data_IF_768260258119
#
_entry.id   IF_768260258119
#
_cell.length_a   1.000
_cell.length_b   1.000
_cell.length_c   1.000
_cell.angle_alpha   90.00
_cell.angle_beta   90.00
_cell.angle_gamma   90.00
#
_symmetry.space_group_name_H-M   'P 1'
#
loop_
_entity.id
_entity.type
_entity.pdbx_description
1 polymer ?
#
# COMPACT_ATOMS: atom_id res chain seq x y z
N UNK A 1 -38.24 21.24 -22.99
CA UNK A 1 -37.81 21.53 -21.90
C UNK A 1 -38.25 20.19 -20.98
N UNK A 2 -36.99 19.34 -20.83
CA UNK A 2 -37.08 17.68 -20.12
C UNK A 2 -36.06 17.80 -19.49
N UNK A 3 -36.19 18.17 -17.84
CA UNK A 3 -35.13 18.23 -16.77
C UNK A 3 -34.58 16.65 -16.52
N UNK A 4 -33.65 16.02 -17.07
CA UNK A 4 -32.83 14.98 -16.15
C UNK A 4 -31.97 15.39 -15.35
N UNK A 5 -32.42 14.97 -14.07
CA UNK A 5 -31.85 15.13 -12.75
C UNK A 5 -31.07 13.59 -12.71
N UNK A 6 -29.82 14.37 -13.54
CA UNK A 6 -28.59 13.32 -13.12
C UNK A 6 -28.05 13.86 -11.64
N UNK A 7 -29.34 13.61 -10.29
CA UNK A 7 -28.85 12.93 -9.49
C UNK A 7 -27.17 12.39 -8.75
N UNK A 8 -26.03 13.05 -9.03
CA UNK A 8 -24.62 12.35 -9.08
C UNK A 8 -24.66 11.92 -7.48
N UNK A 9 -25.40 10.51 -6.95
CA UNK A 9 -25.11 10.08 -5.59
C UNK A 9 -23.34 10.30 -5.02
N UNK A 10 -22.70 11.57 -5.08
CA UNK A 10 -21.74 11.75 -4.15
C UNK A 10 -21.50 10.50 -3.05
N UNK A 11 -20.87 9.59 -3.14
CA UNK A 11 -20.85 8.64 -2.48
C UNK A 11 -19.89 9.43 -0.90
N UNK A 12 -20.35 9.34 0.26
CA UNK A 12 -19.82 10.17 1.08
C UNK A 12 -18.55 9.70 1.65
N UNK A 13 -17.42 10.13 1.13
CA UNK A 13 -16.63 9.76 1.68
C UNK A 13 -16.01 9.24 3.29
N UNK A 14 -15.84 8.16 3.51
CA UNK A 14 -15.75 7.83 4.93
C UNK A 14 -14.35 8.68 5.07
N UNK A 15 -14.87 9.47 6.34
CA UNK A 15 -13.61 9.92 7.44
C UNK A 15 -12.98 9.49 8.82
N UNK A 16 -11.74 9.13 8.23
CA UNK A 16 -10.99 8.97 9.21
C UNK A 16 -10.73 9.36 10.67
N UNK A 17 -9.96 9.02 11.50
CA UNK A 17 -9.11 9.82 12.69
C UNK A 17 -7.71 9.17 12.48
N UNK A 18 -6.97 10.04 13.76
CA UNK A 18 -5.76 9.52 14.39
C UNK A 18 -5.84 8.29 15.10
N UNK A 19 -5.23 7.37 15.16
CA UNK A 19 -5.50 5.91 15.76
C UNK A 19 -6.48 5.08 15.39
N UNK A 20 -7.38 5.35 14.27
CA UNK A 20 -7.81 4.75 13.63
C UNK A 20 -7.18 2.68 13.35
N UNK A 21 -7.46 1.90 13.05
CA UNK A 21 -6.98 0.66 12.60
C UNK A 21 -7.72 0.67 11.35
N UNK A 22 -6.75 0.50 10.03
CA UNK A 22 -7.43 0.80 8.95
C UNK A 22 -6.64 -0.02 7.56
N UNK A 23 -7.52 -0.73 6.70
CA UNK A 23 -6.10 -1.49 5.54
C UNK A 23 -6.20 -0.74 4.50
N UNK A 24 -5.05 -1.45 3.88
CA UNK A 24 -4.52 -0.49 2.19
C UNK A 24 -4.52 -1.87 1.85
N UNK A 25 -5.01 -1.99 0.63
CA UNK A 25 -4.92 -3.23 -0.11
C UNK A 25 -3.61 -3.66 -1.01
N UNK A 26 -3.32 -4.49 -0.93
CA UNK A 26 -1.65 -5.00 -1.35
C UNK A 26 -1.62 -5.27 -2.85
N UNK A 27 -1.11 -5.07 -4.07
CA UNK A 27 -1.57 -5.03 -5.02
C UNK A 27 -1.24 -6.68 -5.26
N UNK A 28 -1.58 -7.73 -6.39
CA UNK A 28 -1.33 -8.51 -7.27
C UNK A 28 0.15 -8.98 -7.15
N UNK A 29 0.81 -8.00 -7.84
CA UNK A 29 2.28 -8.29 -8.04
C UNK A 29 3.32 -8.31 -6.94
N UNK A 30 2.70 -7.90 -5.77
CA UNK A 30 3.88 -7.98 -4.21
C UNK A 30 3.28 -8.76 -3.59
N UNK A 31 2.19 -9.82 -3.74
CA UNK A 31 1.70 -10.90 -2.81
C UNK A 31 1.88 -12.12 -3.62
N UNK A 32 2.15 -13.61 -3.02
CA UNK A 32 1.49 -14.56 -3.26
C UNK A 32 -0.08 -14.87 -3.42
N UNK A 33 -0.92 -15.64 -4.59
CA UNK A 33 -1.99 -15.92 -3.86
C UNK A 33 -2.55 -17.03 -2.44
N UNK A 34 -1.79 -16.76 -1.80
CA UNK A 34 -1.47 -17.38 -0.49
C UNK A 34 -1.35 -16.40 0.46
N UNK A 35 -0.81 -15.30 0.44
CA UNK A 35 -0.75 -13.83 1.33
C UNK A 35 -1.85 -13.12 1.56
N UNK A 36 -1.54 -12.81 2.37
CA UNK A 36 -2.72 -11.26 2.74
C UNK A 36 -2.69 -10.33 1.83
N UNK A 37 -3.70 -10.10 1.38
CA UNK A 37 -4.20 -9.46 0.32
C UNK A 37 -4.69 -7.84 1.21
N UNK A 38 -4.70 -6.93 2.34
CA UNK A 38 -4.79 -6.41 3.10
C UNK A 38 -3.46 -5.90 4.09
N UNK A 39 -3.29 -5.16 3.75
CA UNK A 39 -1.96 -4.00 4.96
C UNK A 39 -2.43 -4.05 6.02
N UNK A 40 -2.14 -3.84 7.70
CA UNK A 40 -3.35 -3.48 8.23
C UNK A 40 -2.41 -2.46 9.01
N UNK A 41 -2.76 -1.17 9.32
CA UNK A 41 -2.20 0.25 9.36
C UNK A 41 -2.88 0.90 10.61
N UNK A 42 -2.41 1.54 11.34
CA UNK A 42 -2.80 2.85 11.65
C UNK A 42 -2.46 4.17 11.37
N UNK A 43 -3.42 5.27 11.16
CA UNK A 43 -3.43 6.27 11.42
C UNK A 43 -2.92 6.94 12.05
N UNK A 44 -1.78 8.06 11.97
CA UNK A 44 -0.78 9.21 12.27
C UNK A 44 -1.31 10.10 12.71
N UNK A 45 -1.31 10.57 11.09
CA UNK A 45 -1.55 11.82 10.83
C UNK A 45 -2.39 12.22 9.54
N UNK A 46 -3.35 13.32 10.04
CA UNK A 46 -4.16 13.33 9.04
C UNK A 46 -4.02 15.17 8.55
N UNK A 47 -3.80 15.59 7.54
CA UNK A 47 -3.65 16.45 6.68
C UNK A 47 -5.12 16.66 5.70
N UNK A 48 -5.33 18.32 6.18
CA UNK A 48 -6.39 18.65 5.16
C UNK A 48 -5.86 19.71 4.44
N UNK A 49 -6.06 18.91 2.76
CA UNK A 49 -5.59 19.93 1.62
C UNK A 49 -6.73 20.71 1.20
N UNK A 50 -6.78 21.83 1.31
CA UNK A 50 -7.68 22.94 0.30
C UNK A 50 -9.00 22.45 1.02
N UNK A 51 -9.13 23.15 2.06
CA UNK A 51 -10.71 23.74 2.72
C UNK A 51 -11.85 21.98 2.59
N UNK A 52 -11.27 20.87 3.16
CA UNK A 52 -11.57 19.76 3.38
C UNK A 52 -12.15 18.68 1.97
N UNK A 53 -11.39 19.00 0.95
CA UNK A 53 -11.70 18.43 -0.02
C UNK A 53 -10.78 17.14 -0.63
N UNK A 54 -9.62 17.75 0.42
CA UNK A 54 -8.46 16.88 -0.20
C UNK A 54 -7.44 16.15 1.30
N UNK A 55 -8.97 15.49 2.11
CA UNK A 55 -8.41 14.47 3.07
C UNK A 55 -7.15 13.67 3.13
N UNK A 56 -5.78 13.15 3.47
CA UNK A 56 -4.85 12.83 2.96
C UNK A 56 -4.26 12.51 4.33
N UNK A 57 -3.90 10.75 4.70
CA UNK A 57 -3.83 10.44 6.00
C UNK A 57 -2.48 9.71 5.61
N UNK A 58 -1.80 9.63 6.78
CA UNK A 58 -0.50 9.03 6.88
C UNK A 58 -0.58 8.05 7.80
N UNK A 59 0.40 6.49 7.69
CA UNK A 59 -0.39 5.26 8.05
C UNK A 59 1.07 4.82 8.66
N UNK A 60 1.13 4.31 9.93
CA UNK A 60 2.01 3.26 10.23
C UNK A 60 1.75 1.84 10.47
N UNK A 61 2.64 0.78 9.28
CA UNK A 61 2.38 -0.38 10.03
C UNK A 61 3.46 -1.17 11.62
N UNK A 62 3.64 -2.12 11.65
CA UNK A 62 4.66 -2.82 12.68
C UNK A 62 5.78 -2.67 12.84
N UNK A 63 5.84 -2.02 11.07
CA UNK A 63 7.49 -2.51 10.86
C UNK A 63 8.24 -0.97 10.63
N UNK A 64 7.18 -0.14 10.31
CA UNK A 64 7.71 1.58 10.14
C UNK A 64 6.60 2.36 9.59
N UNK A 65 6.71 3.48 9.72
CA UNK A 65 6.19 4.64 8.81
C UNK A 65 6.22 4.60 7.27
N UNK A 66 4.37 4.49 6.81
CA UNK A 66 4.91 4.28 5.18
C UNK A 66 5.12 5.70 5.00
N UNK A 67 6.33 6.27 3.68
CA UNK A 67 6.40 7.27 3.09
C UNK A 67 5.36 8.36 2.51
N UNK A 68 4.47 7.30 2.04
CA UNK A 68 3.32 7.89 1.37
C UNK A 68 2.55 8.31 2.12
N UNK A 69 1.26 9.27 1.35
CA UNK A 69 -0.16 10.04 2.15
C UNK A 69 -1.15 8.96 1.29
N UNK A 70 -2.10 8.71 1.61
CA UNK A 70 -3.80 8.40 0.98
C UNK A 70 -4.67 8.99 1.19
N UNK A 71 -5.45 8.83 0.26
CA UNK A 71 -6.73 9.23 0.29
C UNK A 71 -7.56 8.31 1.24
N UNK A 72 -9.35 8.94 1.64
CA UNK A 72 -9.88 8.01 1.93
C UNK A 72 -10.43 6.54 1.15
N UNK A 73 -10.41 7.08 -0.43
CA UNK A 73 -10.28 6.07 -1.38
C UNK A 73 -9.56 4.91 -1.35
N UNK A 74 -8.12 5.01 -0.89
CA UNK A 74 -7.09 4.30 -0.90
C UNK A 74 -7.03 2.88 0.23
N UNK A 75 -8.14 3.76 1.61
CA UNK A 75 -8.43 2.94 2.63
C UNK A 75 -9.70 2.38 2.89
N UNK A 76 -8.99 0.86 3.28
CA UNK A 76 -10.31 0.05 4.32
C UNK A 76 -10.88 0.32 5.49
N UNK A 77 -11.58 0.27 5.87
CA UNK A 77 -12.44 0.54 7.49
C UNK A 77 -11.86 -1.42 7.35
N UNK A 78 -10.98 -0.60 9.08
CA UNK A 78 -10.59 -2.30 10.15
C UNK A 78 -11.39 -1.99 11.61
N UNK A 79 -12.45 -1.37 11.54
CA UNK A 79 -12.73 -0.61 13.01
C UNK A 79 -13.18 -1.65 13.80
N UNK A 80 -13.92 -2.74 13.41
CA UNK A 80 -14.12 -4.42 14.00
C UNK A 80 -13.03 -5.05 13.88
N UNK A 81 -12.04 -4.72 13.56
CA UNK A 81 -10.32 -5.36 13.88
C UNK A 81 -9.60 -5.27 15.16
N UNK A 82 -9.47 -6.34 16.07
CA UNK A 82 -8.66 -6.41 17.02
C UNK A 82 -7.58 -6.84 17.08
N UNK A 83 -6.82 -5.14 16.64
CA UNK A 83 -5.09 -5.54 16.34
C UNK A 83 -4.46 -4.42 17.42
N UNK A 84 -4.31 -5.76 18.51
CA UNK A 84 -3.52 -4.83 20.02
C UNK A 84 -1.91 -4.10 20.11
N UNK A 85 -1.24 -4.94 18.87
CA UNK A 85 -0.46 -4.44 18.14
C UNK A 85 -0.27 -3.19 17.62
N UNK A 86 -0.78 -3.06 17.05
CA UNK A 86 -1.28 -1.42 16.30
C UNK A 86 -1.77 -0.75 17.35
N UNK A 87 -2.82 -0.92 18.31
CA UNK A 87 -3.36 -0.37 19.04
C UNK A 87 -1.92 1.24 19.75
N UNK A 88 -1.25 -0.71 20.38
CA UNK A 88 0.05 0.45 20.98
C UNK A 88 1.11 0.32 20.69
N UNK A 89 1.07 0.87 19.54
CA UNK A 89 2.59 0.87 18.34
C UNK A 89 2.82 2.53 19.10
N UNK A 90 4.14 2.37 19.35
CA UNK A 90 4.72 3.83 19.47
C UNK A 90 5.58 4.17 18.19
N UNK A 91 5.20 5.36 17.84
CA UNK A 91 5.43 5.53 16.43
C UNK A 91 6.90 6.31 16.37
N UNK A 92 7.19 6.84 17.40
CA UNK A 92 8.38 7.16 17.79
C UNK A 92 9.63 6.35 17.51
N UNK A 93 9.68 5.24 17.61
CA UNK A 93 10.68 4.50 17.66
C UNK A 93 10.65 3.45 15.88
N UNK A 94 9.65 4.08 15.27
CA UNK A 94 9.56 3.50 13.88
C UNK A 94 10.44 3.81 12.90
N UNK A 95 10.98 3.04 11.72
CA UNK A 95 11.94 3.80 10.96
C UNK A 95 10.76 4.35 9.31
N UNK A 96 11.31 5.27 8.40
CA UNK A 96 10.25 5.90 7.58
C UNK A 96 10.65 5.00 6.62
N UNK A 97 9.83 4.02 6.34
CA UNK A 97 9.77 2.72 4.91
C UNK A 97 8.49 3.04 3.83
N UNK A 98 9.42 2.51 2.54
CA UNK A 98 8.25 2.42 1.41
C UNK A 98 6.84 1.89 1.71
N UNK A 99 5.92 2.40 0.71
CA UNK A 99 4.85 1.29 0.64
C UNK A 99 5.12 -0.67 0.52
N UNK A 100 6.18 -0.63 -0.40
CA UNK A 100 6.25 -1.52 -0.90
C UNK A 100 7.63 -2.39 0.12
N UNK A 101 7.87 -2.01 1.41
CA UNK A 101 8.78 -2.82 1.85
C UNK A 101 7.79 -2.74 3.45
N UNK A 102 6.60 -2.09 3.41
CA UNK A 102 5.80 -2.73 4.40
C UNK A 102 5.07 -3.63 3.29
N UNK A 103 4.12 -4.02 2.61
CA UNK A 103 4.14 -5.24 1.93
C UNK A 103 4.48 -6.09 2.27
N UNK A 104 5.93 -6.20 1.73
CA UNK A 104 7.50 -7.18 1.76
C UNK A 104 7.27 -7.98 3.12
N UNK A 105 7.56 -6.73 4.14
CA UNK A 105 7.78 -7.38 5.78
C UNK A 105 6.09 -8.12 6.22
N UNK A 106 5.26 -7.05 5.89
CA UNK A 106 3.71 -7.91 6.64
C UNK A 106 3.80 -9.25 5.67
N UNK A 107 3.75 -9.43 4.29
CA UNK A 107 3.16 -10.81 3.72
C UNK A 107 4.73 -11.52 3.69
N UNK A 108 5.48 -11.31 4.56
CA UNK A 108 7.02 -12.23 4.00
C UNK A 108 7.21 -12.41 2.40
N UNK A 109 6.41 -12.15 1.98
CA UNK A 109 6.56 -12.26 0.66
C UNK A 109 7.46 -11.29 -0.16
N UNK A 110 8.63 -12.28 0.15
CA UNK A 110 10.30 -11.28 -0.83
C UNK A 110 9.30 -11.72 -2.27
N UNK A 111 9.36 -10.33 -3.55
CA UNK A 111 9.36 -10.80 -4.88
C UNK A 111 10.42 -12.22 -4.58
N UNK A 112 10.54 -13.13 -4.97
CA UNK A 112 11.79 -13.78 -5.70
C UNK A 112 11.80 -13.55 -7.05
N UNK A 113 13.26 -12.96 -7.23
CA UNK A 113 13.57 -12.28 -8.54
C UNK A 113 13.17 -14.17 -9.53
N UNK A 114 12.01 -14.21 -10.11
CA UNK A 114 11.67 -15.08 -10.57
C UNK A 114 12.12 -14.14 -12.10
N UNK A 115 13.20 -14.30 -12.58
CA UNK A 115 13.40 -13.77 -14.11
C UNK A 115 12.98 -15.20 -14.37
N UNK A 116 11.94 -15.01 -15.54
CA UNK A 116 11.61 -16.43 -16.33
C UNK A 116 13.22 -16.68 -17.64
N UNK A 117 13.96 -16.41 -17.33
CA UNK A 117 15.31 -16.52 -17.79
C UNK A 117 15.49 -18.19 -18.02
N UNK A 118 15.41 -18.63 -19.29
CA UNK A 118 14.97 -20.13 -19.56
C UNK A 118 16.90 -20.73 -19.46
N UNK A 119 18.11 -19.83 -18.62
CA UNK A 119 19.21 -20.11 -18.66
C UNK A 119 19.86 -19.01 -17.66
N UNK A 120 21.36 -19.09 -17.56
CA UNK A 120 21.89 -18.14 -16.59
C UNK A 120 21.82 -17.01 -17.76
N UNK A 121 21.77 -16.30 -16.96
CA UNK A 121 21.62 -14.72 -17.07
C UNK A 121 22.94 -13.82 -17.19
N UNK A 122 23.48 -14.87 -17.51
CA UNK A 122 25.04 -14.16 -18.16
C UNK A 122 25.11 -13.69 -19.59
N UNK A 123 24.38 -13.62 -20.50
CA UNK A 123 24.35 -13.29 -21.61
C UNK A 123 23.56 -11.70 -21.61
N UNK A 124 23.54 -11.02 -20.70
CA UNK A 124 22.94 -9.45 -20.91
C UNK A 124 21.65 -9.08 -21.90
N UNK A 125 21.59 -10.33 -22.37
CA UNK A 125 20.01 -9.78 -22.90
C UNK A 125 18.61 -9.47 -22.04
N UNK A 126 18.40 -9.25 -21.00
CA UNK A 126 17.83 -9.19 -19.97
C UNK A 126 18.08 -7.28 -20.17
N UNK A 127 17.17 -6.65 -20.57
CA UNK A 127 17.31 -5.39 -20.84
C UNK A 127 17.56 -4.70 -19.34
N UNK A 128 16.77 -5.19 -17.97
CA UNK A 128 17.29 -4.57 -16.27
C UNK A 128 19.03 -5.17 -16.66
N UNK A 129 18.95 -6.53 -16.74
CA UNK A 129 20.73 -7.17 -16.67
C UNK A 129 21.33 -6.11 -17.28
N UNK A 130 21.20 -5.55 -18.58
CA UNK A 130 22.28 -5.09 -19.22
C UNK A 130 22.14 -3.59 -18.42
N UNK A 131 21.18 -3.05 -17.62
CA UNK A 131 21.38 -1.53 -16.66
C UNK A 131 21.77 -2.34 -15.22
N UNK A 132 22.62 -3.53 -14.99
CA UNK A 132 22.81 -3.70 -13.43
C UNK A 132 21.92 -3.86 -12.56
N UNK A 133 20.80 -3.91 -13.29
CA UNK A 133 19.16 -3.90 -12.50
C UNK A 133 19.11 -5.63 -11.91
N UNK A 134 18.50 -5.47 -11.05
CA UNK A 134 18.24 -7.20 -11.04
C UNK A 134 16.71 -7.49 -11.89
N UNK A 135 16.80 -8.75 -12.39
CA UNK A 135 15.38 -9.18 -12.91
C UNK A 135 14.10 -9.24 -12.66
N UNK A 136 13.05 -8.87 -13.14
CA UNK A 136 11.89 -9.37 -12.46
C UNK A 136 11.17 -10.18 -14.00
N UNK A 137 9.37 -10.74 -13.71
CA UNK A 137 8.94 -11.47 -14.20
C UNK A 137 8.53 -10.53 -15.84
N UNK A 138 9.22 -9.37 -15.29
CA UNK A 138 8.76 -8.04 -16.82
C UNK A 138 10.25 -8.49 -18.04
N UNK A 139 10.86 -8.91 -17.35
CA UNK A 139 12.04 -8.84 -17.93
C UNK A 139 12.12 -9.18 -19.56
N UNK A 140 11.32 -10.32 -19.77
CA UNK A 140 11.00 -10.96 -21.37
C UNK A 140 9.60 -10.98 -21.77
N UNK A 141 9.12 -10.33 -22.53
CA UNK A 141 7.89 -10.49 -23.08
C UNK A 141 8.12 -10.72 -24.48
#
# INVERSE_FOLDING_TARGET
RLYENYQSGLKKEKKFQVNDIVGIKISDVDRSNLSASILPCKIIEVSHKDEGFNTQYKLATMDGIINNWFSSADIIDMSETVSVDLRQLDINILPVITFIQACQAFTKFMPINICKCRGLCNTKRCPRKRQSLLCCTKCHR
#
